data_IF_501164507064
#
_entry.id   IF_501164507064
#
_cell.length_a   1.000
_cell.length_b   1.000
_cell.length_c   1.000
_cell.angle_alpha   90.00
_cell.angle_beta   90.00
_cell.angle_gamma   90.00
#
_symmetry.space_group_name_H-M   'P 1'
#
loop_
_entity.id
_entity.type
_entity.pdbx_description
1 polymer ?
#
# COMPACT_ATOMS: atom_id res chain seq x y z
N UNK A 1 17.24 8.26 26.03
CA UNK A 1 17.11 8.22 24.82
C UNK A 1 16.91 6.93 23.64
N UNK A 2 16.83 5.75 24.64
CA UNK A 2 16.34 5.01 24.06
C UNK A 2 14.90 4.25 24.34
N UNK A 3 14.11 4.69 25.37
CA UNK A 3 13.32 4.43 25.35
C UNK A 3 11.84 4.88 24.49
N UNK A 4 11.75 5.97 24.11
CA UNK A 4 11.24 6.47 23.43
C UNK A 4 10.54 5.54 21.75
N UNK A 5 11.98 5.58 21.34
CA UNK A 5 11.44 4.67 20.26
C UNK A 5 10.94 3.29 19.87
N UNK A 6 10.61 2.46 20.92
CA UNK A 6 10.24 1.63 20.95
C UNK A 6 8.69 1.99 21.90
N UNK A 7 8.34 2.94 22.53
CA UNK A 7 6.78 3.78 22.81
C UNK A 7 6.34 3.79 21.58
N UNK A 8 6.94 5.26 20.82
CA UNK A 8 6.50 5.12 19.57
C UNK A 8 6.15 4.68 18.28
N UNK A 9 6.93 3.35 18.68
CA UNK A 9 6.70 1.98 17.13
C UNK A 9 5.56 1.27 18.19
N UNK A 10 5.26 1.07 19.02
CA UNK A 10 3.82 0.31 19.62
C UNK A 10 3.07 0.99 20.15
N UNK A 11 3.16 2.72 19.94
CA UNK A 11 1.60 3.28 19.87
C UNK A 11 1.47 3.77 18.16
N UNK A 12 2.19 4.15 17.44
CA UNK A 12 2.01 4.32 16.08
C UNK A 12 1.79 2.98 15.10
N UNK A 13 2.01 1.47 15.63
CA UNK A 13 2.11 0.42 14.99
C UNK A 13 0.75 -0.25 14.94
N UNK A 14 0.18 0.79 16.08
CA UNK A 14 -1.67 0.18 16.36
C UNK A 14 -2.58 1.34 15.70
N UNK A 15 -2.36 2.66 15.14
CA UNK A 15 -2.73 3.85 14.78
C UNK A 15 -2.35 4.04 13.25
N UNK A 16 -1.35 3.09 13.02
CA UNK A 16 -1.16 3.46 11.58
C UNK A 16 -2.11 3.07 10.51
N UNK A 17 -3.16 4.75 10.03
CA UNK A 17 -4.09 4.48 9.48
C UNK A 17 -4.18 3.97 8.14
N UNK A 18 -4.86 2.55 7.69
CA UNK A 18 -4.90 2.01 6.27
C UNK A 18 -5.15 3.11 5.41
N UNK A 19 -4.55 3.52 4.46
CA UNK A 19 -4.97 4.20 2.86
C UNK A 19 -4.75 3.55 1.87
N UNK A 20 -6.26 3.76 1.60
CA UNK A 20 -6.82 3.35 0.07
C UNK A 20 -6.34 4.07 -1.19
N UNK A 21 -5.65 3.62 -2.50
CA UNK A 21 -5.15 3.99 -3.32
C UNK A 21 -5.81 3.35 -4.60
N UNK A 22 -6.92 4.29 -4.95
CA UNK A 22 -7.32 3.79 -6.02
C UNK A 22 -6.52 3.63 -7.82
N UNK A 23 -6.66 2.88 -8.11
CA UNK A 23 -5.77 2.62 -9.51
C UNK A 23 -4.45 2.51 -9.12
N UNK A 24 -3.92 1.99 -8.13
CA UNK A 24 -2.37 2.04 -7.72
C UNK A 24 -1.32 1.31 -8.83
N UNK A 25 -1.69 0.89 -9.55
CA UNK A 25 -0.89 0.30 -10.80
C UNK A 25 -0.59 1.28 -11.96
N UNK A 26 -1.05 2.93 -11.88
CA UNK A 26 -0.59 3.70 -12.57
C UNK A 26 0.51 4.12 -12.16
N UNK A 27 1.40 4.84 -12.69
CA UNK A 27 2.19 5.17 -12.76
C UNK A 27 3.03 6.15 -11.86
N UNK A 28 1.93 7.20 -11.36
CA UNK A 28 2.03 8.02 -10.42
C UNK A 28 1.28 7.60 -9.00
N UNK A 29 0.35 6.49 -9.47
CA UNK A 29 -0.22 5.70 -8.20
C UNK A 29 1.30 4.98 -7.06
N UNK A 30 1.65 4.63 -8.35
CA UNK A 30 2.69 3.40 -7.93
C UNK A 30 4.22 4.31 -6.60
N UNK A 31 4.30 5.55 -7.15
CA UNK A 31 5.19 6.70 -6.46
C UNK A 31 4.56 6.61 -4.77
N UNK A 32 3.88 6.65 -5.13
CA UNK A 32 2.75 7.57 -4.20
C UNK A 32 2.44 6.50 -3.38
N UNK A 33 2.30 4.81 -3.46
CA UNK A 33 2.16 3.63 -2.33
C UNK A 33 3.69 3.77 -1.93
N UNK A 34 4.72 3.59 -2.91
CA UNK A 34 6.33 3.44 -2.28
C UNK A 34 6.52 4.01 -0.86
N UNK A 35 6.18 5.81 -1.21
CA UNK A 35 6.29 6.86 -0.26
C UNK A 35 5.26 6.47 0.78
N UNK A 36 4.24 6.34 0.71
CA UNK A 36 3.12 5.72 2.08
C UNK A 36 3.94 4.85 2.50
N UNK A 37 3.89 3.55 2.39
CA UNK A 37 4.93 2.51 2.40
C UNK A 37 6.34 2.66 3.46
N UNK A 38 7.30 3.68 2.76
CA UNK A 38 8.35 4.16 3.52
C UNK A 38 7.93 5.19 4.79
N UNK A 39 7.09 5.73 4.78
CA UNK A 39 6.32 6.65 5.50
C UNK A 39 5.72 5.76 6.73
N UNK A 40 5.77 4.41 6.80
CA UNK A 40 5.37 3.53 7.81
C UNK A 40 4.01 2.98 7.20
N UNK A 41 3.02 3.74 6.55
CA UNK A 41 1.86 3.45 6.63
C UNK A 41 1.58 2.02 6.06
N UNK A 42 0.26 1.80 6.48
CA UNK A 42 -0.44 -0.16 5.46
C UNK A 42 -1.51 0.64 4.52
N UNK A 43 -1.43 0.16 3.02
CA UNK A 43 -1.13 0.67 2.45
C UNK A 43 -2.60 -0.06 1.60
N UNK A 44 -3.72 -0.01 0.80
CA UNK A 44 -4.30 -0.61 0.24
C UNK A 44 -4.81 -0.32 -0.79
N UNK A 45 -4.05 -0.68 -2.22
CA UNK A 45 -4.23 -0.48 -3.74
C UNK A 45 -5.61 -1.17 -4.23
N UNK A 46 -6.27 -0.60 -5.06
CA UNK A 46 -7.26 -1.10 -6.17
C UNK A 46 -6.47 -1.28 -7.51
N UNK A 47 -6.54 -2.22 -8.22
CA UNK A 47 -6.00 -2.70 -9.29
C UNK A 47 -7.28 -3.15 -10.67
N UNK A 48 -7.20 -3.00 -11.99
CA UNK A 48 -8.05 -3.36 -12.68
C UNK A 48 -8.14 -4.97 -12.56
N UNK A 49 -6.99 -5.97 -12.87
CA UNK A 49 -6.66 -7.04 -12.42
C UNK A 49 -5.58 -7.58 -11.97
N UNK A 50 -5.03 -8.06 -11.15
CA UNK A 50 -4.41 -8.91 -10.39
C UNK A 50 -3.95 -9.94 -11.41
N UNK A 51 -4.28 -10.27 -11.83
CA UNK A 51 -3.88 -11.17 -13.44
C UNK A 51 -2.23 -10.56 -14.17
N UNK A 52 -2.64 -9.08 -14.12
CA UNK A 52 -1.55 -8.17 -15.08
C UNK A 52 -0.31 -8.14 -13.93
N UNK A 53 0.54 -8.98 -13.95
CA UNK A 53 2.08 -9.05 -13.57
C UNK A 53 2.68 -8.34 -14.04
N UNK A 54 2.69 -7.77 -14.98
CA UNK A 54 3.81 -6.48 -15.62
C UNK A 54 2.76 -5.16 -14.77
N UNK A 55 2.22 -4.77 -14.18
CA UNK A 55 1.43 -3.75 -13.96
C UNK A 55 1.29 -3.44 -12.12
N UNK A 56 1.19 -4.95 -11.99
CA UNK A 56 1.30 -5.23 -10.69
C UNK A 56 2.56 -5.78 -9.80
N UNK A 57 3.41 -6.23 -10.62
CA UNK A 57 4.81 -6.76 -10.49
C UNK A 57 5.77 -5.78 -9.62
N UNK A 58 5.87 -4.62 -10.06
CA UNK A 58 6.32 -3.27 -9.29
C UNK A 58 6.27 -2.73 -8.27
N UNK A 59 4.61 -3.02 -7.48
CA UNK A 59 3.97 -2.86 -6.60
C UNK A 59 4.20 -3.99 -5.57
N UNK A 60 3.66 -5.23 -6.39
CA UNK A 60 3.99 -6.47 -4.70
C UNK A 60 5.86 -6.32 -4.31
N UNK A 61 6.70 -6.21 -5.47
CA UNK A 61 7.99 -5.81 -5.16
C UNK A 61 8.15 -4.99 -3.77
N UNK A 62 7.50 -3.37 -3.97
CA UNK A 62 7.57 -2.47 -2.40
C UNK A 62 6.95 -3.31 -1.57
N UNK A 63 6.11 -3.84 -1.67
CA UNK A 63 5.17 -4.55 -0.71
C UNK A 63 6.35 -5.94 0.03
N UNK A 64 7.02 -6.21 -0.64
CA UNK A 64 7.69 -7.16 -0.08
C UNK A 64 9.17 -6.67 0.83
N UNK A 65 9.10 -5.55 0.11
CA UNK A 65 11.08 -4.68 0.82
C UNK A 65 10.06 -3.86 2.11
N UNK A 66 9.36 -3.34 2.37
CA UNK A 66 8.54 -2.88 3.67
C UNK A 66 7.86 -3.34 4.60
N UNK A 67 7.75 -4.83 4.35
CA UNK A 67 7.38 -6.16 5.21
C UNK A 67 5.66 -6.21 4.94
N UNK A 68 4.94 -6.30 3.46
CA UNK A 68 3.93 -7.00 3.41
C UNK A 68 2.82 -6.31 3.86
N UNK A 69 3.15 -4.93 4.14
CA UNK A 69 2.17 -4.04 4.59
C UNK A 69 1.40 -3.32 2.94
N UNK A 70 1.47 -3.97 2.15
CA UNK A 70 0.52 -3.63 1.13
C UNK A 70 -0.23 -4.55 0.88
N UNK A 71 -2.03 -4.39 0.73
CA UNK A 71 -3.00 -5.44 0.22
C UNK A 71 -2.95 -5.10 -1.05
N UNK A 72 -3.44 -5.81 -2.26
CA UNK A 72 -3.89 -5.35 -3.80
C UNK A 72 -5.34 -6.28 -3.64
N UNK A 73 -6.32 -5.43 -4.19
CA UNK A 73 -7.57 -5.51 -4.48
C UNK A 73 -7.88 -5.62 -6.00
N UNK A 74 -8.74 -6.61 -6.45
CA UNK A 74 -9.45 -6.09 -7.61
C UNK A 74 -10.44 -5.16 -7.45
N UNK A 75 -10.37 -4.00 -8.19
CA UNK A 75 -11.74 -3.23 -8.62
C UNK A 75 -11.76 -2.45 -9.92
N UNK A 76 -12.87 -2.82 -10.43
CA UNK A 76 -13.26 -1.89 -11.90
C UNK A 76 -14.09 -0.64 -11.69
N UNK A 77 -13.83 0.62 -11.30
CA UNK A 77 -14.51 1.78 -11.06
C UNK A 77 -14.86 2.42 -12.06
N UNK A 78 -15.17 1.39 -13.41
CA UNK A 78 -15.99 1.94 -14.79
C UNK A 78 -17.45 1.44 -14.41
N UNK A 79 -17.05 0.11 -13.62
CA UNK A 79 -18.66 -0.64 -13.63
C UNK A 79 -19.16 -0.24 -12.38
N UNK A 80 -20.56 -0.01 -12.34
CA UNK A 80 -21.45 1.04 -11.00
C UNK A 80 -22.21 0.12 -10.09
N UNK A 81 -21.76 -1.03 -11.05
CA UNK A 81 -22.43 -2.14 -10.30
C UNK A 81 -21.35 -2.75 -9.13
N UNK A 82 -21.69 -2.30 -7.69
CA UNK A 82 -21.18 -3.02 -6.52
C UNK A 82 -21.47 -4.03 -6.19
#
# INVERSE_FOLDING_TARGET
MIFDALATGLVLGWLSPEVLVSGSSGYIAAHIVQQLLQAGYQVRGTVRSLKNENKIGPLKKLGEEVENRLELVEADLMNGEC
#
